data_IF_041082480660
#
_entry.id   IF_041082480660
#
_cell.length_a   1.000
_cell.length_b   1.000
_cell.length_c   1.000
_cell.angle_alpha   90.00
_cell.angle_beta   90.00
_cell.angle_gamma   90.00
#
_symmetry.space_group_name_H-M   'P 1'
#
loop_
_entity.id
_entity.type
_entity.pdbx_description
1 polymer ?
#
# COMPACT_ATOMS: atom_id res chain seq x y z
N UNK A 1 4.97 -41.65 3.92
CA UNK A 1 3.53 -42.12 5.05
C UNK A 1 1.91 -40.85 4.45
N UNK A 2 1.86 -39.77 3.92
CA UNK A 2 0.82 -39.08 4.01
C UNK A 2 -0.06 -39.53 2.77
N UNK A 3 0.13 -40.33 1.31
CA UNK A 3 -0.12 -41.01 0.40
C UNK A 3 -0.95 -42.01 0.88
N UNK A 4 -0.28 -42.81 1.81
CA UNK A 4 -0.88 -44.13 2.29
C UNK A 4 -2.11 -43.95 3.48
N UNK A 5 -1.87 -42.90 3.95
CA UNK A 5 -3.31 -42.47 4.75
C UNK A 5 -4.18 -41.96 4.26
N UNK A 6 -4.12 -40.65 3.01
CA UNK A 6 -5.15 -40.50 2.30
C UNK A 6 -5.92 -42.15 1.64
N UNK A 7 -5.21 -43.01 1.27
CA UNK A 7 -6.00 -43.76 0.22
C UNK A 7 -6.85 -44.31 1.19
N UNK A 8 -6.70 -44.69 2.56
CA UNK A 8 -7.41 -45.37 3.50
C UNK A 8 -8.91 -44.46 3.70
N UNK A 9 -8.46 -42.99 3.04
CA UNK A 9 -9.97 -42.41 3.17
C UNK A 9 -10.91 -42.27 1.61
N UNK A 10 -10.40 -42.99 0.41
CA UNK A 10 -10.33 -42.81 -1.02
C UNK A 10 -10.11 -41.31 -0.59
N UNK A 11 -9.47 -40.64 -0.92
CA UNK A 11 -9.46 -39.35 -0.68
C UNK A 11 -7.83 -39.49 -1.78
N UNK A 12 -7.95 -38.57 -2.92
CA UNK A 12 -6.77 -38.29 -3.94
C UNK A 12 -6.60 -36.98 -4.03
N UNK A 13 -5.38 -36.51 -3.92
CA UNK A 13 -5.10 -35.04 -4.63
C UNK A 13 -5.13 -35.17 -6.04
N UNK A 14 -5.48 -34.15 -6.37
CA UNK A 14 -5.23 -33.45 -7.92
C UNK A 14 -3.68 -33.52 -8.27
N UNK A 15 -3.72 -33.36 -9.75
CA UNK A 15 -2.18 -33.36 -9.65
C UNK A 15 -2.06 -31.55 -10.61
N UNK A 16 -3.25 -31.55 -11.01
CA UNK A 16 -3.29 -30.17 -11.42
C UNK A 16 -4.25 -29.26 -11.00
N UNK A 17 -3.78 -27.67 -10.90
CA UNK A 17 -4.46 -26.44 -9.75
C UNK A 17 -5.61 -26.13 -10.48
N UNK A 18 -6.54 -25.82 -9.65
CA UNK A 18 -7.85 -25.61 -10.08
C UNK A 18 -7.74 -24.17 -10.65
N UNK A 19 -8.33 -24.41 -11.82
CA UNK A 19 -8.97 -22.91 -12.34
C UNK A 19 -9.75 -21.64 -12.03
N UNK A 20 -9.63 -20.62 -11.41
CA UNK A 20 -10.48 -19.91 -11.11
C UNK A 20 -10.50 -19.13 -12.20
N UNK A 21 -12.03 -18.71 -12.46
CA UNK A 21 -12.74 -17.61 -13.15
C UNK A 21 -12.61 -16.25 -12.13
N UNK A 22 -11.39 -15.39 -12.37
CA UNK A 22 -11.19 -14.07 -11.77
C UNK A 22 -11.29 -13.08 -12.33
N UNK A 23 -11.48 -11.65 -12.26
CA UNK A 23 -11.78 -10.83 -13.36
C UNK A 23 -10.62 -9.70 -12.57
N UNK A 24 -10.18 -9.03 -12.81
CA UNK A 24 -9.08 -8.04 -12.21
C UNK A 24 -10.20 -6.35 -13.02
N UNK A 25 -10.17 -5.89 -11.63
CA UNK A 25 -10.97 -4.36 -11.59
C UNK A 25 -9.74 -3.58 -12.67
N UNK A 26 -10.88 -2.58 -12.96
CA UNK A 26 -9.89 -1.52 -13.51
C UNK A 26 -8.91 -0.28 -12.30
N UNK A 27 -7.93 -0.19 -13.27
CA UNK A 27 -7.41 1.05 -12.82
C UNK A 27 -8.18 2.62 -11.94
N UNK A 28 -8.03 2.65 -10.49
CA UNK A 28 -8.76 3.74 -10.43
C UNK A 28 -7.84 5.36 -10.83
N UNK A 29 -8.70 6.18 -10.63
CA UNK A 29 -7.75 7.50 -10.96
C UNK A 29 -8.13 8.12 -8.83
N UNK A 30 -6.69 8.76 -8.87
CA UNK A 30 -6.20 9.34 -7.40
C UNK A 30 -6.51 10.91 -7.68
N UNK A 31 -7.72 11.73 -6.80
CA UNK A 31 -7.70 13.28 -6.88
C UNK A 31 -7.13 13.90 -5.58
N UNK A 32 -6.46 14.77 -6.62
CA UNK A 32 -5.86 15.81 -5.74
C UNK A 32 -6.25 17.47 -5.85
N UNK A 33 -6.09 18.11 -5.49
CA UNK A 33 -6.64 19.23 -5.42
C UNK A 33 -6.65 19.94 -6.73
N UNK A 34 -5.51 19.61 -7.59
CA UNK A 34 -4.95 20.34 -8.51
C UNK A 34 -4.77 19.66 -9.79
N UNK A 35 -4.93 18.32 -9.37
CA UNK A 35 -4.81 17.40 -10.44
C UNK A 35 -5.19 15.97 -9.94
N UNK A 36 -5.87 15.51 -11.21
CA UNK A 36 -6.14 13.68 -11.42
C UNK A 36 -4.72 13.06 -11.30
N UNK A 37 -4.60 11.84 -11.15
CA UNK A 37 -3.72 11.20 -11.38
C UNK A 37 -4.25 9.37 -12.04
N UNK A 38 -3.54 9.31 -12.27
CA UNK A 38 -4.21 7.54 -12.67
C UNK A 38 -3.11 6.73 -12.18
N UNK A 39 -4.15 5.68 -10.85
CA UNK A 39 -2.87 5.09 -10.41
C UNK A 39 -2.70 3.90 -11.18
N UNK A 40 -1.73 3.09 -11.00
CA UNK A 40 -1.40 1.58 -11.16
C UNK A 40 -1.58 1.08 -10.23
N UNK A 41 -2.63 0.01 -9.95
CA UNK A 41 -2.57 -0.82 -8.76
C UNK A 41 -1.50 -2.27 -8.79
N UNK A 42 -0.85 -2.95 -9.91
CA UNK A 42 0.64 -3.39 -10.29
C UNK A 42 1.42 -2.85 -9.47
N UNK A 43 2.10 -1.48 -9.78
CA UNK A 43 3.33 -0.81 -8.82
C UNK A 43 2.94 -0.89 -7.53
N UNK A 44 1.50 -0.32 -6.94
CA UNK A 44 1.38 -0.25 -5.76
C UNK A 44 2.09 1.14 -5.12
N UNK A 45 2.53 1.80 -5.92
CA UNK A 45 3.76 2.67 -5.53
C UNK A 45 3.04 4.40 -5.76
N UNK A 46 2.67 5.23 -4.40
CA UNK A 46 2.15 6.40 -4.82
C UNK A 46 2.94 7.51 -4.49
N UNK A 47 4.50 7.03 -3.51
CA UNK A 47 5.27 8.05 -3.27
C UNK A 47 5.84 8.77 -5.27
N UNK A 48 5.75 8.23 -5.92
CA UNK A 48 6.65 9.03 -6.82
C UNK A 48 5.38 10.22 -7.87
N UNK A 49 4.17 9.92 -7.70
CA UNK A 49 3.29 10.27 -8.96
C UNK A 49 2.61 11.67 -7.51
N UNK A 50 2.69 11.35 -6.45
CA UNK A 50 1.78 12.44 -5.81
C UNK A 50 2.99 13.53 -5.14
N UNK A 51 4.47 13.49 -5.34
CA UNK A 51 5.56 14.47 -4.83
C UNK A 51 4.60 15.80 -5.64
N UNK A 52 5.09 16.91 -5.13
CA UNK A 52 4.41 18.00 -5.46
C UNK A 52 3.27 18.60 -6.01
N UNK A 53 2.06 17.57 -5.83
CA UNK A 53 0.63 17.74 -5.47
C UNK A 53 0.33 18.31 -4.59
N UNK A 54 -0.55 19.27 -4.55
CA UNK A 54 -1.10 19.59 -3.14
C UNK A 54 -2.28 18.35 -2.66
N UNK A 55 -2.44 18.11 -1.25
CA UNK A 55 -3.11 17.09 -0.92
C UNK A 55 -4.90 17.63 -1.38
N UNK A 56 -6.13 17.06 -1.54
CA UNK A 56 -7.16 17.43 -2.01
C UNK A 56 -8.11 18.37 -1.39
N UNK A 57 -7.99 18.06 -0.02
CA UNK A 57 -7.92 18.91 1.45
C UNK A 57 -6.28 18.55 2.57
N UNK A 58 -6.36 19.94 2.57
CA UNK A 58 -5.47 20.42 3.53
C UNK A 58 -5.59 21.29 4.78
N UNK A 59 -5.10 20.89 6.19
CA UNK A 59 -5.63 21.60 7.06
C UNK A 59 -4.44 22.32 7.73
N UNK A 60 -4.84 23.54 8.24
CA UNK A 60 -3.30 24.37 8.50
C UNK A 60 -2.97 23.86 9.98
N UNK A 61 -1.76 24.24 9.60
CA UNK A 61 -1.09 23.43 11.52
C UNK A 61 -0.73 24.73 12.15
N UNK A 62 -1.66 25.40 12.56
CA UNK A 62 -1.63 27.07 13.33
C UNK A 62 -0.62 27.18 14.50
N UNK A 63 -0.84 25.66 15.46
CA UNK A 63 -0.37 25.30 16.79
C UNK A 63 0.21 24.12 17.04
N UNK A 64 1.44 23.86 16.78
CA UNK A 64 2.39 23.01 17.35
C UNK A 64 3.58 22.91 18.26
N UNK A 65 3.59 21.78 18.35
CA UNK A 65 4.97 21.90 19.61
C UNK A 65 6.12 20.69 19.13
N UNK A 66 6.85 21.24 19.53
CA UNK A 66 8.45 19.82 18.89
C UNK A 66 8.98 19.48 20.09
N UNK A 67 8.94 18.31 20.71
CA UNK A 67 9.80 17.98 21.98
C UNK A 67 10.88 17.05 21.43
N UNK A 68 12.01 17.32 21.43
CA UNK A 68 13.38 16.77 21.42
C UNK A 68 14.35 16.98 23.17
N UNK A 69 15.16 15.79 22.86
CA UNK A 69 16.10 15.91 23.81
C UNK A 69 17.27 16.62 23.31
N UNK A 70 17.92 16.95 24.31
CA UNK A 70 18.92 18.50 24.50
C UNK A 70 20.22 17.70 23.08
N UNK A 71 20.54 16.45 23.34
CA UNK A 71 21.64 15.65 21.93
C UNK A 71 21.09 15.87 20.82
N UNK A 72 19.74 16.39 20.39
CA UNK A 72 18.95 16.21 18.89
C UNK A 72 18.86 16.88 18.71
N UNK A 73 19.06 18.35 19.25
CA UNK A 73 18.88 19.90 19.36
C UNK A 73 18.87 20.01 17.52
N UNK A 74 20.09 19.61 17.06
CA UNK A 74 20.83 20.11 15.58
C UNK A 74 19.67 19.43 14.67
N UNK A 75 19.23 18.14 15.10
CA UNK A 75 18.87 17.39 13.98
C UNK A 75 17.23 18.38 14.11
N UNK A 76 16.91 18.21 15.22
CA UNK A 76 15.55 18.90 15.27
C UNK A 76 15.08 20.24 13.81
N UNK A 77 16.23 20.89 14.77
CA UNK A 77 16.62 22.26 13.86
C UNK A 77 16.61 22.34 12.66
N UNK A 78 17.61 21.18 12.26
CA UNK A 78 17.11 20.64 10.86
C UNK A 78 16.33 19.97 10.17
N UNK A 79 15.21 19.38 10.90
CA UNK A 79 14.36 18.76 10.65
C UNK A 79 12.59 19.38 9.86
N UNK A 80 12.67 20.97 10.74
CA UNK A 80 12.04 22.21 10.66
C UNK A 80 11.94 22.98 9.36
#
# INVERSE_FOLDING_TARGET
EGRKELSKWQINLDKELVQLTGRTMKAESIIYKDRTIKYDPLEADRSRDGRSLAHLSAKNLDKWILIYSQRHSQIAYSFV
#
